data_IF_075080938455
#
_entry.id   IF_075080938455
#
_cell.length_a   1.000
_cell.length_b   1.000
_cell.length_c   1.000
_cell.angle_alpha   90.00
_cell.angle_beta   90.00
_cell.angle_gamma   90.00
#
_symmetry.space_group_name_H-M   'P 1'
#
loop_
_entity.id
_entity.type
_entity.pdbx_description
1 polymer ?
#
# COMPACT_ATOMS: atom_id res chain seq x y z
N UNK A 1 -35.42 -9.11 -16.00
CA UNK A 1 -34.39 -8.78 -14.91
C UNK A 1 -33.23 -9.44 -14.94
N UNK A 2 -32.91 -10.71 -15.67
CA UNK A 2 -31.86 -12.05 -15.87
C UNK A 2 -30.99 -11.05 -16.93
N UNK A 3 -31.35 -10.33 -18.09
CA UNK A 3 -30.76 -9.75 -18.84
C UNK A 3 -29.54 -8.43 -18.52
N UNK A 4 -30.63 -7.99 -17.54
CA UNK A 4 -29.68 -6.37 -16.87
C UNK A 4 -28.31 -7.09 -16.08
N UNK A 5 -28.60 -8.07 -15.25
CA UNK A 5 -27.83 -8.97 -14.59
C UNK A 5 -26.50 -9.55 -15.04
N UNK A 6 -27.15 -9.90 -16.68
CA UNK A 6 -26.08 -10.38 -17.33
C UNK A 6 -24.92 -9.40 -18.28
N UNK A 7 -25.53 -8.21 -18.20
CA UNK A 7 -24.67 -7.09 -18.54
C UNK A 7 -23.75 -6.09 -17.68
N UNK A 8 -24.41 -6.48 -16.23
CA UNK A 8 -23.94 -5.51 -15.65
C UNK A 8 -22.45 -6.71 -14.60
N UNK A 9 -23.05 -7.90 -14.77
CA UNK A 9 -21.74 -9.01 -14.32
C UNK A 9 -20.58 -9.11 -15.57
N UNK A 10 -21.07 -9.05 -16.76
CA UNK A 10 -20.61 -9.32 -17.87
C UNK A 10 -20.49 -10.88 -18.29
N UNK A 11 -19.45 -10.96 -19.49
CA UNK A 11 -19.23 -12.81 -19.51
C UNK A 11 -18.76 -13.58 -18.46
N UNK A 12 -18.29 -12.39 -16.82
CA UNK A 12 -17.34 -13.26 -16.20
C UNK A 12 -17.95 -14.46 -15.77
N UNK A 13 -16.85 -15.45 -16.65
CA UNK A 13 -17.12 -16.82 -15.50
C UNK A 13 -16.61 -16.37 -14.16
N UNK A 14 -17.88 -17.62 -13.31
CA UNK A 14 -17.87 -17.50 -12.05
C UNK A 14 -16.23 -17.72 -11.06
N UNK A 15 -15.80 -18.68 -12.00
CA UNK A 15 -14.38 -18.60 -11.80
C UNK A 15 -13.59 -17.41 -11.15
N UNK A 16 -13.71 -16.37 -12.56
CA UNK A 16 -12.78 -15.04 -12.64
C UNK A 16 -13.65 -14.21 -11.82
N UNK A 17 -15.06 -14.11 -11.44
CA UNK A 17 -15.79 -13.13 -10.05
C UNK A 17 -14.75 -13.48 -8.85
N UNK A 18 -14.33 -14.79 -8.50
CA UNK A 18 -13.87 -15.40 -7.69
C UNK A 18 -12.30 -14.95 -7.39
N UNK A 19 -12.00 -15.44 -8.30
CA UNK A 19 -10.24 -14.49 -8.41
C UNK A 19 -10.18 -12.76 -8.32
N UNK A 20 -11.13 -12.38 -8.63
CA UNK A 20 -10.92 -10.79 -8.46
C UNK A 20 -11.14 -10.54 -7.37
N UNK A 21 -12.67 -11.18 -6.63
CA UNK A 21 -12.88 -10.71 -4.76
C UNK A 21 -11.30 -11.29 -4.25
N UNK A 22 -11.20 -12.68 -4.46
CA UNK A 22 -9.95 -13.02 -3.36
C UNK A 22 -8.67 -11.71 -3.98
N UNK A 23 -8.37 -10.99 -5.08
CA UNK A 23 -6.86 -10.11 -4.93
C UNK A 23 -7.24 -8.62 -4.26
N UNK A 24 -8.69 -8.69 -4.22
CA UNK A 24 -9.38 -7.40 -3.68
C UNK A 24 -9.27 -7.43 -2.60
N UNK A 25 -9.55 -8.70 -1.70
CA UNK A 25 -9.53 -9.17 -0.35
C UNK A 25 -8.14 -9.12 0.12
N UNK A 26 -7.20 -9.62 -0.99
CA UNK A 26 -5.81 -9.94 -0.42
C UNK A 26 -4.88 -8.65 -0.07
N UNK A 27 -5.29 -7.67 -1.17
CA UNK A 27 -4.85 -6.35 -1.40
C UNK A 27 -5.41 -5.39 0.07
N UNK A 28 -6.58 -5.56 0.16
CA UNK A 28 -7.10 -4.84 1.81
C UNK A 28 -6.54 -5.29 2.67
N UNK A 29 -6.05 -6.74 3.01
CA UNK A 29 -5.36 -7.23 4.07
C UNK A 29 -3.89 -6.62 3.87
N UNK A 30 -3.25 -6.67 3.09
CA UNK A 30 -2.18 -6.00 2.65
C UNK A 30 -2.48 -4.34 3.32
N UNK A 31 -3.04 -3.53 2.83
CA UNK A 31 -3.21 -2.44 3.42
C UNK A 31 -3.55 -1.76 4.81
N UNK A 32 -4.64 -3.40 5.37
CA UNK A 32 -5.26 -2.93 6.90
C UNK A 32 -3.71 -3.38 7.37
N UNK A 33 -2.90 -4.26 7.29
CA UNK A 33 -2.17 -4.71 7.91
C UNK A 33 -1.03 -3.48 8.22
N UNK A 34 -0.70 -2.83 7.38
CA UNK A 34 0.45 -1.82 7.30
C UNK A 34 -0.42 -0.46 7.80
N UNK A 35 -1.12 -0.40 7.42
CA UNK A 35 -2.11 0.42 7.79
C UNK A 35 -2.40 0.76 9.74
N UNK A 36 -2.58 -0.55 10.10
CA UNK A 36 -3.14 -0.62 11.75
C UNK A 36 -1.63 -0.04 12.30
N UNK A 37 -0.32 -0.59 11.89
CA UNK A 37 0.65 -0.55 12.64
C UNK A 37 1.02 1.36 12.33
N UNK A 38 0.75 1.82 11.15
CA UNK A 38 1.10 3.80 11.36
C UNK A 38 -0.30 3.71 11.98
N UNK A 39 -1.23 3.75 11.92
CA UNK A 39 -2.79 4.52 12.89
C UNK A 39 -2.17 4.11 14.36
N UNK A 40 -1.64 2.89 14.91
CA UNK A 40 -1.23 2.65 16.11
C UNK A 40 0.00 3.68 16.91
N UNK A 41 0.93 4.35 15.71
CA UNK A 41 2.13 4.79 15.76
C UNK A 41 2.20 6.52 15.26
N UNK A 42 0.65 6.89 15.60
CA UNK A 42 0.27 8.14 15.42
C UNK A 42 0.52 9.25 14.34
N UNK A 43 0.59 8.42 12.92
CA UNK A 43 1.29 8.58 11.24
C UNK A 43 0.06 9.23 11.05
N UNK A 44 0.72 9.78 9.82
CA UNK A 44 -0.60 11.19 9.40
C UNK A 44 -1.47 10.18 8.11
N UNK A 45 -0.70 8.92 7.90
CA UNK A 45 -1.69 7.90 6.56
C UNK A 45 -1.86 6.71 7.54
N UNK A 46 -2.73 6.84 8.07
CA UNK A 46 -3.25 5.61 8.97
C UNK A 46 -3.95 4.38 8.51
N UNK A 47 -4.66 3.52 9.03
CA UNK A 47 -5.59 2.33 8.56
C UNK A 47 -6.39 2.37 7.47
N UNK A 48 -6.85 3.79 7.00
CA UNK A 48 -8.40 4.20 5.86
C UNK A 48 -7.87 4.40 4.70
N UNK A 49 -6.26 5.22 4.65
CA UNK A 49 -5.28 5.68 3.72
C UNK A 49 -4.77 4.15 3.39
N UNK A 50 -4.25 3.94 4.08
CA UNK A 50 -3.80 2.42 3.12
C UNK A 50 -4.41 1.03 3.14
N UNK A 51 -5.85 0.81 3.08
CA UNK A 51 -6.92 0.42 2.13
C UNK A 51 -7.19 0.93 1.51
N UNK A 52 -7.69 2.41 1.29
CA UNK A 52 -7.91 2.36 0.01
C UNK A 52 -6.97 2.46 -1.32
N UNK A 53 -5.51 3.12 -0.70
CA UNK A 53 -4.48 2.97 -1.89
C UNK A 53 -4.54 1.42 -2.40
N UNK A 54 -4.70 0.55 -1.60
CA UNK A 54 -4.30 -0.96 -1.51
C UNK A 54 -5.04 -1.24 -2.77
N UNK A 55 -6.85 -1.10 -2.26
CA UNK A 55 -7.48 -1.20 -3.47
C UNK A 55 -8.21 -0.51 -4.43
N UNK A 56 -7.32 0.79 -4.00
CA UNK A 56 -7.35 1.06 -5.48
C UNK A 56 -6.22 1.10 -6.73
N UNK A 57 -5.36 0.48 -5.98
CA UNK A 57 -3.96 0.16 -6.93
C UNK A 57 -4.20 -1.64 -7.36
N UNK A 58 -4.86 -2.01 -6.82
CA UNK A 58 -6.07 -3.26 -6.95
C UNK A 58 -6.20 -3.15 -8.09
N UNK A 59 -7.80 -2.12 -7.79
CA UNK A 59 -8.76 -1.87 -9.14
C UNK A 59 -8.27 -1.44 -10.38
N UNK A 60 -7.00 -0.78 -10.51
CA UNK A 60 -6.07 -0.69 -12.04
C UNK A 60 -5.50 -1.26 -12.65
N UNK A 61 -4.89 -2.09 -11.55
CA UNK A 61 -4.26 -3.68 -12.10
C UNK A 61 -5.45 -4.44 -13.07
N UNK A 62 -6.19 -4.80 -11.98
CA UNK A 62 -7.29 -5.83 -12.53
C UNK A 62 -7.89 -5.20 -14.11
N UNK A 63 -7.93 -3.94 -13.79
CA UNK A 63 -8.81 -3.34 -15.03
C UNK A 63 -7.93 -3.72 -16.16
N UNK A 64 -6.57 -3.66 -16.35
CA UNK A 64 -5.46 -3.96 -17.44
C UNK A 64 -5.17 -5.12 -18.03
N UNK A 65 -5.21 -6.37 -16.48
CA UNK A 65 -4.71 -7.79 -16.80
C UNK A 65 -5.03 -8.06 -17.94
N UNK A 66 -6.23 -8.10 -18.53
CA UNK A 66 -6.53 -8.74 -19.75
C UNK A 66 -5.95 -8.43 -20.84
N UNK A 67 -5.67 -6.49 -20.82
CA UNK A 67 -5.01 -5.79 -22.15
C UNK A 67 -3.90 -6.16 -22.29
N UNK A 68 -2.91 -7.07 -22.17
CA UNK A 68 -1.34 -7.34 -22.35
C UNK A 68 -0.45 -6.82 -21.41
N UNK A 69 0.69 -7.16 -21.58
CA UNK A 69 1.81 -6.47 -20.70
C UNK A 69 2.48 -5.33 -20.74
N UNK A 70 2.10 -4.63 -22.42
CA UNK A 70 2.50 -3.11 -22.30
C UNK A 70 1.50 -2.29 -21.57
N UNK A 71 -0.17 -2.71 -21.62
CA UNK A 71 -0.95 -1.75 -20.86
C UNK A 71 -1.08 -1.96 -19.29
N UNK A 72 -0.70 -3.21 -19.11
CA UNK A 72 -0.25 -3.44 -17.49
C UNK A 72 0.85 -2.53 -17.21
N UNK A 73 1.69 -2.70 -17.61
CA UNK A 73 3.76 -1.95 -17.42
C UNK A 73 3.11 -0.15 -17.36
N UNK A 74 2.27 -0.14 -18.43
CA UNK A 74 2.22 1.07 -18.11
C UNK A 74 1.13 2.05 -17.26
N UNK A 75 0.11 0.97 -16.57
CA UNK A 75 -0.41 1.39 -15.65
C UNK A 75 -0.12 1.69 -14.27
N UNK A 76 1.19 0.22 -13.93
CA UNK A 76 1.78 0.25 -12.87
C UNK A 76 3.04 1.62 -12.52
N UNK A 77 3.61 1.66 -14.00
CA UNK A 77 4.21 3.15 -13.93
C UNK A 77 3.21 4.25 -13.77
N UNK A 78 1.91 4.05 -13.88
CA UNK A 78 1.04 5.43 -13.73
C UNK A 78 0.92 5.44 -12.52
N UNK A 79 0.87 3.94 -11.47
CA UNK A 79 0.33 4.27 -10.04
C UNK A 79 1.52 4.36 -9.28
N UNK A 80 2.88 3.98 -9.62
CA UNK A 80 3.96 4.67 -9.08
C UNK A 80 4.00 6.16 -9.03
N UNK A 81 4.18 7.35 -10.03
CA UNK A 81 3.48 8.47 -10.06
C UNK A 81 2.64 8.79 -9.28
N UNK A 82 1.40 8.38 -9.64
CA UNK A 82 0.21 8.99 -8.85
C UNK A 82 0.56 8.68 -7.23
N UNK A 83 0.90 7.36 -6.52
CA UNK A 83 1.18 7.94 -5.42
C UNK A 83 2.68 8.09 -4.69
N UNK A 84 3.37 8.59 -5.63
CA UNK A 84 4.54 9.39 -5.64
C UNK A 84 3.64 10.60 -5.40
N UNK A 85 2.45 11.07 -5.65
CA UNK A 85 1.90 12.30 -5.73
C UNK A 85 1.48 12.35 -3.98
N UNK A 86 0.73 11.26 -3.71
CA UNK A 86 -0.52 11.19 -2.48
C UNK A 86 0.87 10.99 -1.23
N UNK A 87 2.43 10.26 -1.76
CA UNK A 87 3.37 10.52 -0.64
C UNK A 87 3.74 11.68 -0.84
N UNK A 88 3.80 12.48 -1.87
CA UNK A 88 4.49 14.54 -1.07
C UNK A 88 3.77 14.84 -0.52
N UNK A 89 2.07 14.69 -0.71
CA UNK A 89 0.94 15.18 0.08
C UNK A 89 1.45 15.01 1.86
N UNK A 90 1.82 13.63 2.35
CA UNK A 90 1.91 13.14 3.25
C UNK A 90 3.65 13.89 3.99
N UNK A 91 3.94 14.48 3.24
CA UNK A 91 5.35 15.23 3.70
C UNK A 91 4.91 16.20 4.62
N UNK A 92 5.20 16.59 5.40
CA UNK A 92 5.07 18.17 6.12
C UNK A 92 6.29 18.97 7.04
N UNK A 93 6.44 19.98 6.62
CA UNK A 93 7.22 20.56 6.62
C UNK A 93 6.97 21.86 7.39
N UNK A 94 7.45 21.65 9.11
CA UNK A 94 7.49 22.79 9.65
C UNK A 94 7.91 23.47 9.97
N UNK A 95 7.82 24.97 9.75
CA UNK A 95 8.53 26.07 9.40
C UNK A 95 9.37 26.35 10.86
N UNK A 96 9.35 26.14 11.71
CA UNK A 96 9.76 26.58 13.06
C UNK A 96 10.55 25.95 13.28
N UNK A 97 10.40 24.67 13.12
CA UNK A 97 11.49 23.21 13.36
C UNK A 97 12.45 23.35 12.57
N UNK A 98 12.53 23.41 11.46
CA UNK A 98 13.57 22.75 9.74
C UNK A 98 13.47 21.69 9.86
N UNK A 99 12.67 20.51 10.84
CA UNK A 99 12.11 19.62 10.21
C UNK A 99 11.36 18.91 9.41
N UNK A 100 11.33 17.83 8.32
CA UNK A 100 11.00 17.48 7.65
C UNK A 100 10.26 15.87 7.98
N UNK A 101 8.60 16.65 8.33
CA UNK A 101 8.15 15.03 8.83
C UNK A 101 7.28 14.09 8.08
N UNK A 102 6.90 13.07 7.65
CA UNK A 102 6.11 12.14 6.93
C UNK A 102 6.87 11.52 5.81
N UNK A 103 8.33 11.34 5.77
CA UNK A 103 9.24 10.45 5.03
C UNK A 103 8.78 9.27 5.11
N UNK A 104 8.95 8.76 6.24
CA UNK A 104 8.34 7.16 6.05
C UNK A 104 7.38 6.78 5.89
N UNK A 105 6.00 7.77 6.07
CA UNK A 105 4.57 7.76 5.66
C UNK A 105 4.91 7.56 4.20
N UNK A 106 5.35 8.62 3.37
CA UNK A 106 5.64 8.61 2.20
C UNK A 106 5.65 7.81 1.27
N UNK A 107 6.94 6.52 2.05
CA UNK A 107 7.07 5.56 2.18
C UNK A 107 6.63 4.47 1.95
N UNK A 108 6.07 4.04 3.47
CA UNK A 108 5.18 3.35 3.75
C UNK A 108 3.74 3.12 2.38
N UNK A 109 3.47 4.33 2.32
CA UNK A 109 2.24 4.98 0.85
C UNK A 109 2.57 3.43 -0.17
N UNK A 110 3.62 4.06 -0.71
CA UNK A 110 4.18 3.83 -2.05
C UNK A 110 4.27 2.12 -2.22
N UNK A 111 5.24 1.59 -0.26
CA UNK A 111 5.18 0.16 -0.41
C UNK A 111 3.97 -0.68 -0.53
N UNK A 112 2.63 -0.30 0.07
CA UNK A 112 1.56 -0.09 0.08
C UNK A 112 1.22 -0.41 -1.32
N UNK A 113 1.53 0.25 -2.25
CA UNK A 113 1.39 -0.04 -3.58
C UNK A 113 1.81 -0.63 -4.47
N UNK A 114 2.55 -0.64 -4.44
CA UNK A 114 3.95 -1.90 -4.73
C UNK A 114 3.06 -3.59 -4.60
N UNK A 115 3.35 -3.60 -3.03
CA UNK A 115 2.29 -4.60 -2.77
C UNK A 115 0.96 -5.29 -3.31
N UNK A 116 0.10 -3.98 -3.40
CA UNK A 116 -0.60 -4.67 -4.23
C UNK A 116 -0.86 -4.64 -5.43
N UNK A 117 -0.19 -3.95 -6.27
CA UNK A 117 -0.11 -4.42 -7.99
C UNK A 117 0.69 -5.87 -7.44
N UNK A 118 1.51 -6.47 -6.77
CA UNK A 118 1.94 -7.50 -6.72
C UNK A 118 0.87 -8.94 -6.34
N UNK A 119 -0.42 -8.40 -5.29
CA UNK A 119 -1.19 -8.71 -4.82
C UNK A 119 -2.27 -9.50 -6.13
N UNK A 120 -2.44 -8.13 -6.99
CA UNK A 120 -3.23 -8.35 -7.94
C UNK A 120 -3.23 -8.80 -9.45
N UNK A 121 -1.77 -8.92 -9.59
CA UNK A 121 -1.26 -9.71 -10.73
C UNK A 121 -1.02 -11.37 -10.49
N UNK A 122 -1.55 -11.87 -8.77
CA UNK A 122 -1.44 -12.88 -8.52
C UNK A 122 -0.07 -13.51 -7.84
N UNK A 123 1.11 -12.59 -7.71
CA UNK A 123 1.75 -12.95 -7.17
C UNK A 123 1.80 -12.99 -5.53
N UNK A 124 1.49 -13.31 -4.61
CA UNK A 124 0.87 -13.18 -3.45
C UNK A 124 2.39 -13.43 -2.52
N UNK A 125 3.18 -14.66 -2.83
CA UNK A 125 4.33 -14.08 -2.22
C UNK A 125 5.09 -12.99 -2.52
N UNK A 126 5.64 -12.53 -3.40
CA UNK A 126 6.32 -11.22 -3.07
C UNK A 126 5.54 -10.00 -2.48
N UNK A 127 4.34 -10.00 -2.04
CA UNK A 127 3.10 -9.40 -1.60
C UNK A 127 3.73 -9.54 -0.04
N UNK A 128 3.27 -10.53 0.16
CA UNK A 128 3.54 -11.05 1.72
C UNK A 128 5.06 -10.56 2.18
N UNK A 129 6.15 -11.51 1.66
CA UNK A 129 7.41 -10.26 1.87
C UNK A 129 7.56 -9.24 1.89
N UNK A 130 6.99 -8.57 1.09
CA UNK A 130 7.12 -6.78 1.70
C UNK A 130 5.98 -6.35 2.28
N UNK A 131 5.23 -7.37 3.01
CA UNK A 131 4.36 -6.42 3.99
C UNK A 131 5.37 -7.14 5.30
N UNK A 132 6.13 -8.44 5.23
CA UNK A 132 6.59 -8.65 6.23
C UNK A 132 8.00 -7.84 6.87
N UNK A 133 8.39 -7.21 5.75
CA UNK A 133 10.03 -6.80 5.73
C UNK A 133 9.40 -5.37 5.99
N UNK A 134 7.97 -4.67 5.50
CA UNK A 134 7.33 -3.36 6.02
C UNK A 134 7.32 -3.42 7.85
N UNK A 135 6.77 -4.34 8.16
CA UNK A 135 6.75 -4.72 9.42
C UNK A 135 7.74 -4.36 10.40
N UNK A 136 8.70 -5.22 9.86
CA UNK A 136 10.20 -5.53 10.75
C UNK A 136 10.93 -4.29 10.47
N UNK A 137 11.20 -3.20 9.27
CA UNK A 137 11.26 -1.72 8.93
C UNK A 137 10.87 -0.84 10.16
N UNK A 138 9.74 -1.30 10.05
CA UNK A 138 8.41 0.34 10.65
C UNK A 138 8.89 -0.03 12.14
N UNK A 139 8.99 -1.24 12.42
CA UNK A 139 8.80 -1.99 13.93
C UNK A 139 10.55 -1.53 14.56
N UNK A 140 11.52 -2.52 14.02
CA UNK A 140 12.56 -2.56 14.71
C UNK A 140 13.54 -1.31 14.83
N UNK A 141 13.68 -0.74 13.42
CA UNK A 141 14.49 0.38 13.42
C UNK A 141 13.97 1.80 14.55
N UNK A 142 12.67 1.68 14.40
CA UNK A 142 12.01 2.87 15.29
C UNK A 142 12.83 2.64 16.61
N UNK A 143 12.77 1.47 17.73
CA UNK A 143 14.01 1.18 18.45
C UNK A 143 15.37 1.28 18.65
N UNK A 144 15.56 1.45 17.19
CA UNK A 144 17.02 1.26 17.55
C UNK A 144 17.52 2.80 17.54
N UNK A 145 16.40 3.79 16.83
CA UNK A 145 16.66 5.33 16.64
C UNK A 145 16.71 5.95 17.99
N UNK A 146 15.95 5.54 18.74
CA UNK A 146 15.91 5.71 19.88
C UNK A 146 16.64 5.41 20.63
N UNK A 147 17.75 4.22 20.99
CA UNK A 147 18.61 4.17 21.46
C UNK A 147 19.97 4.67 21.19
N UNK A 148 19.70 5.05 20.11
CA UNK A 148 20.77 6.01 19.10
C UNK A 148 20.81 7.45 19.55
N UNK A 149 19.93 8.07 19.71
CA UNK A 149 19.36 9.66 19.71
C UNK A 149 19.31 9.44 21.48
N UNK A 150 19.54 8.75 22.52
CA UNK A 150 19.93 8.98 23.66
C UNK A 150 20.76 8.02 24.50
N UNK A 151 22.28 8.24 23.97
CA UNK A 151 23.13 8.01 24.53
C UNK A 151 22.91 8.28 26.23
N UNK A 152 23.21 6.69 26.79
CA UNK A 152 22.87 7.31 28.27
C UNK A 152 24.29 7.66 28.84
N UNK A 153 23.74 9.47 29.39
CA UNK A 153 24.40 10.01 30.12
C UNK A 153 24.48 9.45 31.54
N UNK A 154 25.46 7.92 31.61
CA UNK A 154 25.80 7.86 33.22
C UNK A 154 26.27 9.13 33.47
N UNK A 155 25.78 9.87 34.27
CA UNK A 155 26.24 10.70 35.48
C UNK A 155 27.00 9.26 36.85
N UNK A 156 28.31 9.54 36.46
CA UNK A 156 29.15 9.14 38.10
C UNK A 156 29.23 10.60 38.65
#
# INVERSE_FOLDING_TARGET
MDTLWGELIGSADTHQLVLIVVRLLVALVIGASIGIQRQLTGHVAGLRTHMLISLGTALFVLACLDLGHDALSRVIQGIATGVGFLGTGAILKLEQQREIFGLTTAAGVWLTAGASVCAATGHYLPALLAVVLAWCVLALLVGFEDRLAHPRHDHT
#
